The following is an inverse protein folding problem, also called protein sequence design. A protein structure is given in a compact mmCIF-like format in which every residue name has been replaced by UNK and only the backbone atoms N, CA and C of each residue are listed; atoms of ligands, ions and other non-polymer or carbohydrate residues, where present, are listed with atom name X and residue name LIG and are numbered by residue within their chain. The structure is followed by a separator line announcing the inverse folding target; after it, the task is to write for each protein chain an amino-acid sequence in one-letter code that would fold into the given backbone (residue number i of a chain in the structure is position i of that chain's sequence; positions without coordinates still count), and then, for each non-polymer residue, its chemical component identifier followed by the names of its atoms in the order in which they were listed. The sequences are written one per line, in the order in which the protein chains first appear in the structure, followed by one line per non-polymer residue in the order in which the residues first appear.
data_IF_304064825596
#
_entry.id   IF_304064825596
#
_cell.length_a   1.000
_cell.length_b   1.000
_cell.length_c   1.000
_cell.angle_alpha   90.00
_cell.angle_beta   90.00
_cell.angle_gamma   90.00
#
_symmetry.space_group_name_H-M   'P 1'
#
loop_
_entity.id
_entity.type
_entity.pdbx_description
1 polymer ?
#
# COMPACT_ATOMS: atom_id res chain seq x y z
N UNK A 1 14.45 -33.63 3.70
CA UNK A 1 15.54 -32.78 2.74
C UNK A 1 15.27 -30.93 2.87
N UNK A 2 17.10 -31.50 3.18
CA UNK A 2 17.46 -29.77 3.28
C UNK A 2 17.95 -29.49 1.60
N UNK A 3 16.77 -28.27 1.11
CA UNK A 3 17.16 -27.72 0.09
C UNK A 3 18.44 -27.09 0.25
N UNK A 4 19.44 -27.19 -0.68
CA UNK A 4 20.65 -26.66 -1.34
C UNK A 4 20.59 -25.15 -0.73
N UNK A 5 21.84 -24.55 -0.33
CA UNK A 5 21.89 -23.21 -0.30
C UNK A 5 21.63 -22.35 -1.37
N UNK A 6 22.17 -22.73 -2.52
CA UNK A 6 21.52 -21.97 -3.51
C UNK A 6 20.03 -22.55 -4.30
N UNK A 7 19.46 -22.94 -4.08
CA UNK A 7 17.71 -23.30 -4.09
C UNK A 7 17.25 -22.37 -3.49
N UNK A 8 17.46 -21.78 -2.38
CA UNK A 8 17.19 -20.72 -1.51
C UNK A 8 17.02 -19.40 -1.77
N UNK A 9 18.22 -19.31 -2.32
CA UNK A 9 18.99 -17.82 -2.74
C UNK A 9 17.92 -17.80 -3.95
N UNK A 10 17.90 -18.82 -4.99
CA UNK A 10 17.16 -18.22 -6.18
C UNK A 10 15.82 -17.97 -5.32
N UNK A 11 15.06 -18.98 -4.78
CA UNK A 11 13.67 -19.00 -3.96
C UNK A 11 13.60 -17.51 -3.76
N UNK A 12 14.23 -17.44 -2.80
CA UNK A 12 14.55 -15.43 -2.24
C UNK A 12 14.15 -14.34 -3.43
N UNK A 13 15.41 -14.59 -4.41
CA UNK A 13 15.34 -13.91 -5.43
C UNK A 13 14.05 -13.93 -6.37
N UNK A 14 13.71 -14.86 -6.98
CA UNK A 14 12.09 -14.46 -7.55
C UNK A 14 11.30 -14.21 -6.60
N UNK A 15 11.42 -14.57 -5.24
CA UNK A 15 10.01 -13.80 -4.40
C UNK A 15 10.21 -12.06 -4.13
N UNK A 16 11.49 -11.66 -4.12
CA UNK A 16 11.76 -10.26 -4.43
C UNK A 16 11.66 -10.01 -5.22
N UNK A 17 11.84 -10.83 -6.70
CA UNK A 17 11.17 -9.81 -7.95
C UNK A 17 9.53 -9.68 -8.15
N UNK A 18 9.07 -10.88 -7.61
CA UNK A 18 7.36 -10.55 -7.63
C UNK A 18 6.77 -9.73 -6.23
N UNK A 19 7.18 -9.57 -5.37
CA UNK A 19 6.81 -8.84 -4.65
C UNK A 19 7.37 -7.24 -5.29
N UNK A 20 8.25 -7.05 -5.47
CA UNK A 20 8.85 -5.60 -6.28
C UNK A 20 7.93 -5.56 -7.71
N UNK A 21 7.71 -6.52 -8.15
CA UNK A 21 6.42 -6.06 -9.11
C UNK A 21 5.13 -6.01 -8.68
N UNK A 22 4.62 -6.15 -7.82
CA UNK A 22 3.07 -5.59 -7.12
C UNK A 22 3.59 -4.34 -6.60
N UNK A 23 4.36 -4.08 -5.86
CA UNK A 23 4.91 -2.47 -5.18
C UNK A 23 4.92 -1.46 -7.21
N UNK A 24 5.06 -2.40 -8.01
CA UNK A 24 4.67 -1.19 -9.58
C UNK A 24 2.67 -0.77 -9.38
N UNK A 25 2.27 -0.97 -8.84
CA UNK A 25 0.70 -0.93 -9.11
C UNK A 25 1.02 0.55 -8.12
N UNK A 26 -0.33 1.31 -9.08
CA UNK A 26 -0.37 2.72 -8.58
C UNK A 26 -1.14 2.97 -7.72
N UNK A 27 -2.33 2.02 -7.19
CA UNK A 27 -3.33 2.10 -6.23
C UNK A 27 -3.21 0.87 -5.29
N UNK A 28 -3.82 1.22 -4.19
CA UNK A 28 -3.67 0.46 -3.01
C UNK A 28 -5.34 0.00 -2.44
N UNK A 29 -5.36 -1.18 -2.38
CA UNK A 29 -7.00 -1.37 -1.47
C UNK A 29 -6.31 -1.44 0.31
N UNK A 30 -7.04 -0.74 0.32
CA UNK A 30 -7.27 -0.38 1.97
C UNK A 30 -8.78 -1.17 2.87
N UNK A 31 -8.33 -1.36 4.03
CA UNK A 31 -9.55 -1.63 4.75
C UNK A 31 -9.37 -0.78 6.38
N UNK A 32 -10.43 -0.56 6.63
CA UNK A 32 -9.94 0.72 7.65
C UNK A 32 -10.97 0.37 8.26
N UNK A 33 -11.45 0.56 9.74
CA UNK A 33 -12.78 0.47 10.76
C UNK A 33 -13.15 1.81 11.18
N UNK A 34 -14.64 1.47 10.48
CA UNK A 34 -15.15 2.67 11.01
C UNK A 34 -15.98 3.10 12.61
N UNK A 35 -16.46 3.98 12.29
CA UNK A 35 -16.63 4.23 14.34
C UNK A 35 -17.20 3.86 15.14
N UNK A 36 -18.37 2.57 14.42
CA UNK A 36 -19.18 1.68 14.80
C UNK A 36 -18.00 0.05 15.11
N UNK A 37 -16.72 0.17 14.77
CA UNK A 37 -15.79 -0.89 14.41
C UNK A 37 -16.46 -1.92 13.27
N UNK A 38 -17.34 -1.48 12.48
CA UNK A 38 -17.62 -2.17 11.23
C UNK A 38 -16.32 -1.85 9.85
N UNK A 39 -16.07 -2.59 8.77
CA UNK A 39 -14.92 -2.57 8.27
C UNK A 39 -15.55 -1.88 7.04
N UNK A 40 -14.35 -1.03 6.27
CA UNK A 40 -15.10 -0.28 4.98
C UNK A 40 -13.71 -0.64 4.75
N UNK A 41 -14.08 -1.27 3.06
CA UNK A 41 -13.07 -1.50 1.84
C UNK A 41 -13.26 -0.06 1.12
N UNK A 42 -12.11 0.36 0.57
CA UNK A 42 -11.35 1.22 -0.44
C UNK A 42 -10.29 1.27 -1.06
N UNK A 43 -9.60 2.00 -1.80
CA UNK A 43 -8.64 2.30 -2.10
C UNK A 43 -8.34 3.77 -2.37
N UNK A 44 -6.61 3.78 -2.53
CA UNK A 44 -6.19 5.16 -3.08
C UNK A 44 -4.59 4.99 -3.77
N UNK A 45 -5.05 5.89 -4.72
CA UNK A 45 -3.18 5.98 -5.35
C UNK A 45 -2.24 6.61 -4.29
N UNK A 46 -1.44 5.84 -4.45
CA UNK A 46 -0.06 5.69 -3.47
C UNK A 46 1.19 6.19 -4.14
N UNK A 47 2.59 6.47 -2.99
CA UNK A 47 3.63 6.61 -3.54
C UNK A 47 4.44 5.88 -2.31
N UNK A 48 5.44 5.25 -2.85
CA UNK A 48 6.25 4.82 -1.39
C UNK A 48 7.17 5.71 -1.33
N UNK A 49 7.88 5.73 -0.18
CA UNK A 49 9.60 6.41 0.25
C UNK A 49 9.69 6.18 1.54
N UNK A 50 11.00 5.59 1.49
CA UNK A 50 11.59 4.99 2.56
C UNK A 50 10.96 3.39 3.44
N UNK A 51 10.16 2.82 2.59
CA UNK A 51 9.68 1.36 3.14
C UNK A 51 7.89 1.83 3.41
N UNK A 52 7.65 2.96 3.06
CA UNK A 52 6.10 3.41 4.15
C UNK A 52 5.40 3.92 2.49
N UNK A 53 4.15 3.10 2.37
CA UNK A 53 3.06 3.96 1.88
C UNK A 53 2.72 5.13 1.93
N UNK A 54 2.58 6.10 0.91
CA UNK A 54 1.61 7.42 1.13
C UNK A 54 0.84 7.82 0.19
N UNK A 55 -0.32 8.20 1.39
CA UNK A 55 -1.60 8.63 0.13
C UNK A 55 -2.04 9.49 0.74
N UNK A 56 -2.43 10.54 -0.43
CA UNK A 56 -3.16 12.15 0.05
C UNK A 56 -4.72 11.97 -0.62
N UNK A 57 -5.62 11.92 0.31
CA UNK A 57 -6.84 11.85 0.84
C UNK A 57 -7.47 12.69 1.14
N UNK A 58 -8.80 13.04 0.68
CA UNK A 58 -9.98 14.43 1.08
C UNK A 58 -10.62 13.26 2.50
N UNK A 59 -11.11 14.46 3.27
CA UNK A 59 -11.87 14.42 4.24
C UNK A 59 -12.91 14.13 4.17
N UNK A 60 -13.87 14.19 3.00
CA UNK A 60 -14.82 13.63 2.53
C UNK A 60 -14.97 12.20 2.52
N UNK A 61 -13.82 12.02 1.87
CA UNK A 61 -13.91 10.56 1.76
C UNK A 61 -14.32 9.66 3.20
N UNK A 62 -14.92 8.53 3.15
CA UNK A 62 -15.31 7.65 4.50
C UNK A 62 -13.97 7.08 5.23
N UNK A 63 -12.66 6.67 4.33
CA UNK A 63 -11.58 6.27 4.96
C UNK A 63 -10.72 7.32 5.73
N UNK A 64 -11.00 8.52 5.25
CA UNK A 64 -10.20 9.51 5.67
C UNK A 64 -10.32 9.79 7.30
N UNK A 65 -11.48 10.12 7.94
CA UNK A 65 -11.47 10.07 9.46
C UNK A 65 -11.30 8.68 10.18
N UNK A 66 -11.38 7.80 9.45
CA UNK A 66 -11.32 6.40 9.85
C UNK A 66 -10.04 6.10 10.65
N UNK A 67 -8.96 6.29 9.16
CA UNK A 67 -7.03 6.07 9.12
C UNK A 67 -6.69 7.39 10.25
N UNK A 68 -7.12 8.37 10.80
CA UNK A 68 -7.19 9.50 11.55
C UNK A 68 -7.26 9.20 13.01
N UNK A 69 -8.63 8.45 13.02
CA UNK A 69 -9.14 7.85 14.03
C UNK A 69 -8.96 7.20 14.81
N UNK A 70 -8.90 5.51 13.59
CA UNK A 70 -8.19 4.47 14.29
C UNK A 70 -7.66 4.22 13.35
N UNK A 71 -5.42 4.33 13.50
CA UNK A 71 -4.60 4.35 12.89
C UNK A 71 -4.25 2.75 12.80
N UNK A 72 -5.26 2.20 12.36
CA UNK A 72 -5.13 0.59 12.23
C UNK A 72 -5.51 0.54 11.04
N UNK A 73 -4.94 0.17 10.16
CA UNK A 73 -5.66 -0.37 8.54
C UNK A 73 -4.54 -1.45 8.01
N UNK A 74 -5.69 -2.33 7.22
CA UNK A 74 -4.37 -3.56 6.49
C UNK A 74 -4.74 -3.16 4.92
N UNK A 75 -4.17 -3.23 4.38
CA UNK A 75 -3.59 -2.47 2.53
C UNK A 75 -3.06 -3.68 2.14
N UNK A 76 -3.93 -3.70 0.07
CA UNK A 76 -3.24 -4.85 -0.26
C UNK A 76 -3.10 -4.58 -1.76
N UNK A 77 -2.14 -5.13 -2.31
CA UNK A 77 -1.21 -4.86 -3.31
C UNK A 77 -1.73 -6.49 -4.57
N UNK A 78 -2.44 -6.20 -5.52
CA UNK A 78 -2.81 -7.53 -6.35
C UNK A 78 -2.36 -7.11 -7.76
N UNK A 79 -1.77 -8.24 -8.40
CA UNK A 79 -1.77 -8.55 -9.65
C UNK A 79 -2.79 -8.39 -10.82
N UNK A 80 -2.50 -7.95 -11.76
CA UNK A 80 -3.82 -7.88 -12.58
C UNK A 80 -4.91 -9.18 -12.86
N UNK A 81 -6.03 -9.22 -13.20
CA UNK A 81 -6.74 -10.12 -13.54
C UNK A 81 -5.85 -10.56 -14.83
N UNK A 82 -6.17 -9.45 -15.78
CA UNK A 82 -5.90 -9.46 -17.19
C UNK A 82 -4.91 -10.25 -17.65
N UNK A 83 -3.93 -10.60 -16.68
CA UNK A 83 -1.98 -10.58 -16.78
C UNK A 83 -2.29 -12.55 -16.22
N UNK A 84 -2.51 -12.47 -15.17
CA UNK A 84 -3.29 -13.59 -14.09
C UNK A 84 -3.65 -14.76 -14.63
N UNK A 85 -2.81 -16.18 -14.78
CA UNK A 85 -2.96 -16.87 -15.35
C UNK A 85 -3.86 -17.71 -14.69
N UNK A 86 -4.31 -18.09 -13.26
CA UNK A 86 -5.10 -18.27 -12.66
C UNK A 86 -5.16 -17.55 -11.31
N UNK A 87 -6.51 -17.38 -11.14
CA UNK A 87 -7.31 -16.56 -10.00
C UNK A 87 -7.08 -17.15 -8.95
N UNK A 88 -7.41 -18.31 -8.33
CA UNK A 88 -7.07 -18.94 -7.41
C UNK A 88 -5.69 -18.64 -6.67
N UNK A 89 -4.33 -18.26 -7.16
CA UNK A 89 -3.25 -18.07 -6.71
C UNK A 89 -3.24 -17.03 -6.97
N UNK A 90 -4.00 -15.67 -7.27
CA UNK A 90 -3.67 -14.36 -7.90
C UNK A 90 -2.39 -14.29 -6.95
N UNK A 91 -1.37 -13.71 -7.49
CA UNK A 91 -0.41 -12.43 -6.88
C UNK A 91 -0.91 -11.14 -6.14
N UNK A 92 -0.45 -11.29 -4.78
CA UNK A 92 -0.94 -10.67 -3.81
C UNK A 92 0.03 -10.60 -2.96
N UNK A 93 0.04 -9.18 -2.09
CA UNK A 93 0.42 -9.11 -0.70
C UNK A 93 -0.17 -7.80 -0.17
N UNK A 94 -0.22 -8.30 1.03
CA UNK A 94 -1.06 -7.52 2.23
C UNK A 94 0.00 -6.99 3.77
N UNK A 95 -0.86 -5.77 3.92
CA UNK A 95 0.40 -5.59 4.89
C UNK A 95 -1.09 -4.90 6.29
N UNK A 96 -0.08 -5.31 6.90
CA UNK A 96 -0.82 -4.01 8.68
C UNK A 96 0.33 -3.18 8.88
N UNK A 97 -1.06 -2.11 8.64
CA UNK A 97 -0.36 -1.00 8.73
C UNK A 97 -0.97 0.28 9.75
N UNK A 98 0.59 1.08 10.03
CA UNK A 98 -0.04 2.01 11.23
C UNK A 98 -0.02 3.76 10.53
N UNK A 99 -1.00 4.03 10.88
CA UNK A 99 -1.29 5.61 9.98
C UNK A 99 -1.02 6.97 10.47
N UNK A 100 -0.35 7.34 10.36
CA UNK A 100 -0.04 8.45 10.85
C UNK A 100 -0.08 10.33 9.73
N UNK A 101 -1.13 10.75 10.39
CA UNK A 101 -0.81 12.38 9.20
C UNK A 101 0.15 12.81 9.41
N UNK A 102 0.83 13.45 8.09
CA UNK A 102 1.73 14.79 8.25
C UNK A 102 1.46 15.57 8.05
N UNK A 103 1.68 16.53 8.72
CA UNK A 103 1.43 17.73 8.84
C UNK A 103 1.87 18.85 7.52
N UNK A 104 1.01 19.92 6.99
CA UNK A 104 1.91 20.36 5.93
C UNK A 104 3.27 21.33 6.00
N UNK A 105 3.27 21.53 7.48
CA UNK A 105 4.44 22.14 7.48
C UNK A 105 5.68 21.64 8.13
N UNK A 106 5.57 20.26 8.01
CA UNK A 106 6.29 19.24 7.65
C UNK A 106 7.16 19.45 6.31
N UNK A 107 8.74 18.86 6.48
CA UNK A 107 9.45 19.34 4.86
C UNK A 107 8.86 17.43 4.61
N UNK A 108 8.47 16.85 4.67
CA UNK A 108 8.91 15.66 4.48
C UNK A 108 6.98 15.94 3.44
N UNK A 109 6.21 16.53 4.04
CA UNK A 109 4.83 16.80 3.12
C UNK A 109 5.65 17.25 1.79
N UNK A 110 5.98 18.17 1.27
CA UNK A 110 6.57 18.79 0.26
C UNK A 110 7.08 17.46 -0.68
N UNK A 111 8.51 16.51 -0.09
CA UNK A 111 8.93 15.81 -0.65
C UNK A 111 8.40 14.74 -1.28
N UNK A 112 6.95 14.40 -0.67
CA UNK A 112 6.32 13.47 -0.35
C UNK A 112 5.43 13.56 -1.61
N UNK A 113 4.66 14.87 -1.60
CA UNK A 113 3.68 15.18 -3.06
C UNK A 113 4.32 15.29 -4.43
N UNK A 114 5.71 15.80 -4.10
CA UNK A 114 6.33 15.68 -5.43
C UNK A 114 6.75 14.08 -6.14
N UNK A 115 6.60 13.04 -5.29
CA UNK A 115 7.20 12.22 -5.60
C UNK A 115 5.59 11.54 -5.87
N UNK A 116 4.59 11.86 -5.23
CA UNK A 116 3.04 11.44 -5.59
C UNK A 116 3.10 12.18 -7.10
N UNK A 117 3.00 13.26 -7.47
CA UNK A 117 2.87 13.86 -8.55
C UNK A 117 3.61 13.21 -9.88
N UNK A 118 5.37 12.60 -9.62
CA UNK A 118 5.53 12.30 -10.65
C UNK A 118 5.09 11.00 -11.06
N UNK A 119 4.53 10.56 -9.72
CA UNK A 119 4.06 8.93 -10.08
C UNK A 119 2.61 8.95 -10.49
N UNK A 120 1.62 10.14 -10.11
CA UNK A 120 0.60 10.01 -10.50
C UNK A 120 -0.32 10.99 -11.26
N UNK A 121 0.76 11.65 -11.64
CA UNK A 121 0.47 13.18 -12.52
C UNK A 121 0.24 14.51 -12.09
N UNK A 122 -0.90 15.34 -13.18
CA UNK A 122 -0.82 16.60 -12.25
C UNK A 122 -1.77 16.75 -11.83
N UNK A 123 -2.79 16.16 -11.43
CA UNK A 123 -3.99 15.88 -10.28
C UNK A 123 -3.28 16.55 -9.36
N UNK A 124 -2.42 15.65 -9.15
CA UNK A 124 -2.19 15.87 -7.25
C UNK A 124 -1.85 17.38 -7.05
N UNK A 125 -1.09 18.20 -7.71
CA UNK A 125 -1.04 19.94 -8.18
C UNK A 125 -1.94 20.80 -7.53
N UNK A 126 -3.25 20.11 -8.32
CA UNK A 126 -4.84 20.83 -8.17
C UNK A 126 -5.01 20.29 -6.59
N UNK A 127 -5.05 18.98 -6.34
CA UNK A 127 -5.42 18.33 -5.00
C UNK A 127 -5.19 19.00 -3.44
N UNK A 128 -3.94 19.88 -4.06
CA UNK A 128 -2.95 20.08 -3.10
C UNK A 128 -3.74 21.56 -2.86
N UNK A 129 -3.98 22.66 -3.75
CA UNK A 129 -4.71 23.59 -3.22
C UNK A 129 -6.62 23.51 -2.70
N UNK A 130 -6.74 22.30 -2.22
CA UNK A 130 -7.63 21.85 -1.21
C UNK A 130 -7.77 21.64 0.26
N UNK A 131 -7.79 22.33 0.75
CA UNK A 131 -7.72 22.80 2.23
C UNK A 131 -8.09 21.56 3.04
N UNK A 132 -9.06 20.80 2.36
CA UNK A 132 -9.52 19.42 3.09
C UNK A 132 -9.06 18.15 3.03
N UNK A 133 -7.69 18.29 2.24
CA UNK A 133 -6.86 16.61 1.59
C UNK A 133 -5.93 16.78 2.69
N UNK A 134 -5.06 15.68 3.21
CA UNK A 134 -4.69 14.77 4.52
C UNK A 134 -3.84 14.36 3.91
N UNK A 135 -2.39 14.14 3.82
CA UNK A 135 -1.22 13.59 3.27
C UNK A 135 -1.07 12.45 4.59
N UNK A 136 -0.94 10.93 4.46
CA UNK A 136 -1.35 10.24 5.93
C UNK A 136 -0.22 8.75 5.17
N UNK A 137 0.72 8.61 5.70
CA UNK A 137 1.58 7.93 5.86
C UNK A 137 0.84 6.22 6.46
N UNK A 138 1.45 5.61 5.43
CA UNK A 138 0.82 4.23 6.44
C UNK A 138 2.22 3.04 6.58
N UNK A 139 2.58 2.95 7.21
CA UNK A 139 4.09 2.37 7.99
C UNK A 139 3.34 0.76 8.03
N UNK A 140 4.21 -0.13 7.46
CA UNK A 140 3.83 -1.32 7.56
C UNK A 140 4.63 -2.04 8.50
N UNK A 141 4.17 -2.84 9.58
CA UNK A 141 4.12 -3.73 10.65
C UNK A 141 4.39 -5.10 10.16
N UNK A 142 3.60 -5.73 9.38
CA UNK A 142 3.55 -6.86 8.94
C UNK A 142 3.29 -6.97 7.78
N UNK A 143 3.97 -7.99 6.70
CA UNK A 143 3.29 -8.59 5.10
C UNK A 143 2.97 -9.94 5.86
N UNK A 144 2.14 -9.75 4.41
CA UNK A 144 2.02 -11.50 3.99
C UNK A 144 1.62 -11.06 2.55
N UNK A 145 2.55 -12.29 1.87
CA UNK A 145 3.08 -12.31 0.44
C UNK A 145 2.11 -14.21 -0.43
N UNK A 146 1.43 -13.69 -0.89
CA UNK A 146 0.99 -14.93 -2.06
C UNK A 146 1.52 -14.79 -3.11
N UNK A 147 1.85 -15.67 -3.72
CA UNK A 147 2.54 -16.07 -4.89
C UNK A 147 2.14 -16.85 -5.82
N UNK A 148 1.78 -18.39 -5.26
CA UNK A 148 0.99 -19.29 -6.51
C UNK A 148 0.58 -20.19 -4.97
N UNK A 149 0.09 -21.40 -5.68
CA UNK A 149 -0.66 -22.35 -4.65
C UNK A 149 0.11 -23.21 -3.83
N UNK A 150 0.06 -22.86 -2.60
CA UNK A 150 0.57 -23.14 -1.34
C UNK A 150 2.07 -22.80 -1.05
N UNK A 151 2.05 -21.26 -1.55
CA UNK A 151 3.52 -20.18 -1.65
C UNK A 151 2.90 -19.38 -1.05
N UNK A 152 2.74 -19.32 0.51
CA UNK A 152 2.23 -17.84 1.13
C UNK A 152 3.43 -17.97 2.24
N UNK A 153 3.61 -16.74 2.33
CA UNK A 153 4.57 -15.97 3.28
C UNK A 153 4.68 -14.81 4.13
N UNK A 154 5.47 -15.06 5.41
CA UNK A 154 4.63 -13.47 6.30
C UNK A 154 6.36 -13.32 6.50
N UNK A 155 6.32 -11.92 6.72
CA UNK A 155 7.46 -11.18 7.01
C UNK A 155 7.02 -9.35 7.55
#
# INVERSE_FOLDING_TARGET
MTKSSDERLVKNAELAEKLSALHEQKTVMIASLNADTSPLISYAPFVEKEGAFYIFISYLAEHTPNLIERPQASVMLTADESTTANLFVRGRVRYEVECTVIERDNTLFDEVLVDLEQRQGKMVSLLRTLGDFYLIRLQPTMGSLVVGAGAAYRF
#
